data_IF_185697727470
#
_entry.id   IF_185697727470
#
_cell.length_a   1.000
_cell.length_b   1.000
_cell.length_c   1.000
_cell.angle_alpha   90.00
_cell.angle_beta   90.00
_cell.angle_gamma   90.00
#
_symmetry.space_group_name_H-M   'P 1'
#
loop_
_entity.id
_entity.type
_entity.pdbx_description
1 polymer ?
#
# COMPACT_ATOMS: atom_id res chain seq x y z
N UNK A 1 -70.43 -33.63 17.15
CA UNK A 1 -70.42 -31.86 16.77
C UNK A 1 -68.85 -31.55 17.04
N UNK A 2 -67.94 -31.28 15.82
CA UNK A 2 -67.11 -30.66 15.79
C UNK A 2 -65.92 -30.07 16.39
N UNK A 3 -64.64 -31.22 16.01
CA UNK A 3 -63.67 -30.04 15.52
C UNK A 3 -63.50 -28.90 15.12
N UNK A 4 -62.23 -28.27 15.14
CA UNK A 4 -60.65 -28.39 15.88
C UNK A 4 -60.12 -27.27 15.72
N UNK A 5 -58.56 -27.71 16.57
CA UNK A 5 -57.32 -26.97 16.06
C UNK A 5 -57.38 -25.69 15.84
N UNK A 6 -56.13 -24.91 16.57
CA UNK A 6 -55.39 -24.04 16.27
C UNK A 6 -53.95 -24.31 15.39
N UNK A 7 -53.45 -24.00 14.42
CA UNK A 7 -52.29 -23.83 13.86
C UNK A 7 -51.62 -22.70 14.56
N UNK A 8 -50.22 -22.88 14.69
CA UNK A 8 -49.47 -21.67 14.85
C UNK A 8 -48.62 -20.78 14.01
N UNK A 9 -49.34 -19.61 13.96
CA UNK A 9 -48.95 -19.09 12.60
C UNK A 9 -47.86 -18.52 12.64
N UNK A 10 -47.04 -19.25 11.31
CA UNK A 10 -45.46 -18.53 10.69
C UNK A 10 -46.41 -17.30 10.78
N UNK A 11 -44.64 -16.20 10.91
CA UNK A 11 -44.42 -14.58 11.20
C UNK A 11 -43.09 -14.65 10.28
N UNK A 12 -43.00 -14.95 9.31
CA UNK A 12 -41.70 -14.54 8.63
C UNK A 12 -41.79 -13.01 8.72
N UNK A 13 -40.19 -12.26 9.32
CA UNK A 13 -40.04 -10.90 9.24
C UNK A 13 -38.90 -10.59 8.03
N UNK A 14 -39.51 -10.14 7.23
CA UNK A 14 -38.27 -10.22 6.61
C UNK A 14 -37.41 -8.81 6.98
N UNK A 15 -36.29 -8.80 6.74
CA UNK A 15 -35.53 -7.52 6.94
C UNK A 15 -35.91 -6.30 6.21
N UNK A 16 -36.17 -5.22 6.75
CA UNK A 16 -36.85 -3.95 6.14
C UNK A 16 -35.75 -3.82 4.49
N UNK A 17 -36.84 -3.58 3.52
CA UNK A 17 -36.49 -2.89 2.45
C UNK A 17 -36.51 -1.21 2.21
N UNK A 18 -35.42 -1.33 2.09
CA UNK A 18 -35.48 0.74 1.95
C UNK A 18 -34.50 1.54 3.30
N UNK A 19 -33.08 1.35 2.94
CA UNK A 19 -32.13 2.39 3.69
C UNK A 19 -32.05 3.02 2.09
N UNK A 20 -32.23 3.60 1.39
CA UNK A 20 -32.13 4.39 0.36
C UNK A 20 -30.75 5.01 0.04
N UNK A 21 -30.63 5.28 -1.18
CA UNK A 21 -29.27 5.68 -2.44
C UNK A 21 -28.25 5.51 -1.67
N UNK A 22 -27.49 4.48 -2.68
CA UNK A 22 -26.15 4.14 -3.25
C UNK A 22 -26.00 4.66 -4.16
N UNK A 23 -25.68 5.94 -3.78
CA UNK A 23 -24.43 6.63 -3.92
C UNK A 23 -23.30 6.13 -4.20
N UNK A 24 -22.99 5.50 -5.22
CA UNK A 24 -22.01 4.34 -5.28
C UNK A 24 -20.58 5.01 -4.36
N UNK A 25 -20.26 4.74 -3.04
CA UNK A 25 -19.53 5.14 -3.06
C UNK A 25 -17.37 5.02 -4.09
N UNK A 26 -17.19 6.62 -3.82
CA UNK A 26 -16.02 6.30 -4.51
C UNK A 26 -14.81 5.47 -3.89
N UNK A 27 -14.22 4.37 -4.65
CA UNK A 27 -13.48 3.36 -4.01
C UNK A 27 -11.71 3.97 -4.34
N UNK A 28 -11.11 3.51 -3.60
CA UNK A 28 -9.38 3.52 -4.63
C UNK A 28 -9.16 2.23 -4.14
N UNK A 29 -8.00 2.05 -5.17
CA UNK A 29 -6.73 1.19 -4.36
C UNK A 29 -5.90 1.43 -4.64
N UNK A 30 -5.00 1.28 -3.43
CA UNK A 30 -3.62 2.01 -3.63
C UNK A 30 -2.54 0.58 -3.00
N UNK A 31 -1.88 0.70 -4.33
CA UNK A 31 -0.69 -0.25 -4.97
C UNK A 31 0.66 0.04 -3.17
N UNK A 32 1.29 -0.65 -2.69
CA UNK A 32 2.43 0.22 -1.79
C UNK A 32 3.57 -1.09 -2.03
N UNK A 33 5.02 -0.47 -2.82
CA UNK A 33 5.64 -1.05 -3.39
C UNK A 33 7.10 -0.45 -2.38
N UNK A 34 8.23 -0.88 -2.18
CA UNK A 34 9.65 -0.56 -1.32
C UNK A 34 9.84 0.93 -2.04
N UNK A 35 9.97 1.06 -3.02
CA UNK A 35 10.19 2.29 -4.05
C UNK A 35 12.05 1.95 -4.20
N UNK A 36 12.11 2.95 -5.00
CA UNK A 36 13.80 3.50 -5.35
C UNK A 36 14.18 4.84 -5.22
N UNK A 37 15.23 5.34 -5.40
CA UNK A 37 15.74 6.50 -5.36
C UNK A 37 14.92 6.80 -6.90
N UNK A 38 14.68 8.67 -6.43
CA UNK A 38 14.52 9.30 -7.51
C UNK A 38 15.69 9.76 -9.07
N UNK A 39 16.48 8.99 -8.42
CA UNK A 39 17.72 8.98 -9.67
C UNK A 39 18.96 8.72 -9.45
N UNK A 40 19.63 7.90 -10.30
CA UNK A 40 20.51 6.88 -10.45
C UNK A 40 22.05 7.35 -9.77
N UNK A 41 22.30 8.79 -9.13
CA UNK A 41 22.75 9.94 -8.86
C UNK A 41 23.15 9.38 -7.32
N UNK A 42 24.53 9.75 -6.66
CA UNK A 42 24.89 9.38 -5.05
C UNK A 42 24.13 9.97 -4.75
N UNK A 43 23.46 11.27 -4.44
CA UNK A 43 22.77 11.89 -3.39
C UNK A 43 21.41 11.53 -3.68
N UNK A 44 20.50 11.32 -4.62
CA UNK A 44 19.26 10.23 -4.71
C UNK A 44 19.34 9.16 -4.10
N UNK A 45 20.34 8.54 -4.04
CA UNK A 45 20.20 7.13 -4.10
C UNK A 45 21.06 7.03 -2.34
N UNK A 46 21.58 8.23 -1.75
CA UNK A 46 21.99 8.42 -0.34
C UNK A 46 20.74 8.81 0.32
N UNK A 47 19.76 9.79 0.03
CA UNK A 47 18.39 10.21 0.33
C UNK A 47 17.29 8.56 0.56
N UNK A 48 17.52 7.91 -0.13
CA UNK A 48 16.80 6.70 -0.50
C UNK A 48 17.04 5.69 0.81
N UNK A 49 18.71 5.29 0.25
CA UNK A 49 19.52 4.57 1.57
C UNK A 49 19.20 4.88 3.56
N UNK A 50 19.17 6.56 3.19
CA UNK A 50 19.39 6.69 4.85
C UNK A 50 17.79 6.28 5.40
N UNK A 51 16.87 6.74 4.42
CA UNK A 51 15.39 6.61 4.23
C UNK A 51 15.24 5.48 4.79
N UNK A 52 15.60 3.91 3.77
CA UNK A 52 15.52 2.72 3.99
C UNK A 52 16.45 2.04 5.42
N UNK A 53 17.80 2.47 5.50
CA UNK A 53 18.24 1.41 6.60
C UNK A 53 18.10 2.40 7.77
N UNK A 54 17.23 3.52 7.76
CA UNK A 54 16.73 4.51 9.54
C UNK A 54 15.76 4.02 9.88
N UNK A 55 14.93 2.43 9.28
CA UNK A 55 13.61 1.98 9.64
C UNK A 55 13.98 1.02 10.40
N UNK A 56 13.00 1.09 11.84
CA UNK A 56 13.70 0.41 13.37
C UNK A 56 13.09 -1.47 12.30
N UNK A 57 12.03 -0.71 11.12
CA UNK A 57 11.58 -2.57 10.85
C UNK A 57 12.56 -2.99 10.28
N UNK A 58 13.95 -2.49 9.08
CA UNK A 58 14.44 -2.62 8.49
C UNK A 58 15.98 -3.33 9.53
N UNK A 59 16.65 -2.42 10.77
CA UNK A 59 17.23 -2.25 11.06
C UNK A 59 16.81 -2.71 12.76
N UNK A 60 16.74 -3.79 13.25
CA UNK A 60 16.23 -4.66 14.66
C UNK A 60 17.35 -3.66 15.68
N UNK A 61 17.50 -2.89 16.66
CA UNK A 61 18.45 -2.55 17.24
C UNK A 61 17.51 -2.60 18.37
N UNK A 62 18.08 -2.96 19.75
CA UNK A 62 17.06 -3.29 20.98
C UNK A 62 16.84 -2.15 21.34
N UNK A 63 15.55 -2.10 22.09
CA UNK A 63 14.97 -1.05 22.40
C UNK A 63 15.38 -0.18 23.07
N UNK A 64 16.50 -0.21 23.66
CA UNK A 64 17.31 1.23 24.44
C UNK A 64 17.71 1.73 23.71
N UNK A 65 18.33 1.34 22.13
CA UNK A 65 18.87 2.08 21.19
C UNK A 65 18.42 2.39 20.04
N UNK A 66 17.04 2.00 20.16
CA UNK A 66 16.31 2.85 18.98
C UNK A 66 16.41 4.04 18.28
N UNK A 67 16.82 4.97 19.37
CA UNK A 67 16.91 6.20 19.03
C UNK A 67 18.35 6.09 18.18
N UNK A 68 19.40 5.47 18.15
CA UNK A 68 20.61 5.19 17.19
C UNK A 68 20.42 4.60 15.81
N UNK A 69 18.67 4.25 15.19
CA UNK A 69 18.29 3.85 13.83
C UNK A 69 18.69 4.89 12.88
N UNK A 70 18.43 5.86 12.88
CA UNK A 70 18.64 7.28 11.79
C UNK A 70 19.96 7.47 12.12
N UNK A 71 20.78 7.93 12.91
CA UNK A 71 21.98 8.58 12.82
C UNK A 71 22.93 6.56 12.12
N UNK A 72 22.85 5.51 12.37
CA UNK A 72 23.61 4.32 12.11
C UNK A 72 22.85 4.40 10.75
N UNK A 73 21.36 4.46 9.83
CA UNK A 73 21.34 4.34 8.60
C UNK A 73 21.35 5.66 8.06
N UNK A 74 21.59 6.67 8.12
CA UNK A 74 22.15 7.79 7.58
C UNK A 74 24.38 7.50 7.19
N UNK A 75 25.35 7.14 8.62
CA UNK A 75 25.99 6.52 8.06
C UNK A 75 26.53 5.05 7.21
N UNK A 76 25.57 4.43 7.07
CA UNK A 76 25.95 3.43 6.38
C UNK A 76 25.21 3.73 4.73
N UNK A 77 24.29 4.81 4.69
CA UNK A 77 24.24 5.20 3.40
C UNK A 77 25.05 5.82 2.95
N UNK A 78 25.94 6.85 3.66
CA UNK A 78 26.71 7.44 3.31
C UNK A 78 28.27 6.76 3.17
N UNK A 79 28.50 5.34 3.45
CA UNK A 79 29.11 4.47 2.99
C UNK A 79 29.13 3.97 1.80
N UNK A 80 27.51 3.62 1.36
CA UNK A 80 27.06 2.71 0.22
C UNK A 80 26.86 3.35 -0.79
N UNK A 81 26.20 4.51 -0.43
CA UNK A 81 26.03 5.34 -1.60
C UNK A 81 26.67 5.36 -2.93
N UNK A 82 27.98 5.33 -2.82
CA UNK A 82 28.97 5.63 -4.46
C UNK A 82 28.17 4.21 -5.20
N UNK A 83 28.44 3.12 -4.34
CA UNK A 83 28.70 1.88 -4.90
C UNK A 83 27.52 1.63 -5.24
N UNK A 84 25.92 1.63 -4.57
CA UNK A 84 25.13 1.27 -5.19
C UNK A 84 24.48 2.28 -6.02
N UNK A 85 25.07 3.42 -6.10
CA UNK A 85 24.72 4.46 -7.44
C UNK A 85 25.00 3.69 -8.76
N UNK A 86 26.15 3.42 -8.93
CA UNK A 86 27.11 2.30 -9.55
C UNK A 86 25.99 1.76 -10.08
N UNK A 87 25.40 0.85 -9.14
CA UNK A 87 24.30 -0.16 -9.84
C UNK A 87 23.12 -0.11 -10.40
N UNK A 88 22.67 1.30 -9.58
CA UNK A 88 21.45 2.00 -10.27
C UNK A 88 21.68 3.01 -11.56
N UNK A 89 22.65 3.21 -11.94
CA UNK A 89 23.30 3.80 -13.23
C UNK A 89 23.09 2.56 -14.46
N UNK A 90 23.53 1.31 -13.78
CA UNK A 90 23.55 0.08 -14.98
C UNK A 90 21.99 -0.06 -15.78
N UNK A 91 21.23 -0.39 -14.61
CA UNK A 91 19.80 -0.33 -14.64
C UNK A 91 19.19 1.00 -14.68
N UNK A 92 19.21 2.13 -15.21
CA UNK A 92 18.52 3.23 -15.10
C UNK A 92 17.63 2.97 -16.53
N UNK A 93 16.74 4.23 -16.89
CA UNK A 93 15.98 4.07 -18.20
C UNK A 93 15.71 5.36 -17.99
N UNK A 94 15.09 5.75 -19.57
CA UNK A 94 14.47 6.92 -19.37
C UNK A 94 13.37 7.19 -18.61
N UNK A 95 12.86 6.38 -18.31
CA UNK A 95 11.61 6.26 -17.50
C UNK A 95 11.46 6.23 -16.23
N UNK A 96 13.17 6.42 -15.75
CA UNK A 96 13.56 6.27 -14.68
C UNK A 96 13.77 5.15 -14.03
N UNK A 97 13.67 4.44 -12.37
CA UNK A 97 13.83 3.22 -12.32
C UNK A 97 12.54 2.05 -12.63
N UNK A 98 13.35 1.11 -13.42
CA UNK A 98 12.40 -0.19 -13.57
C UNK A 98 11.02 -0.25 -12.73
N UNK A 99 11.56 -0.52 -12.07
CA UNK A 99 10.75 -1.06 -10.46
C UNK A 99 9.44 0.59 -10.55
N UNK A 100 9.87 1.45 -10.43
CA UNK A 100 8.68 2.95 -10.52
C UNK A 100 7.93 2.82 -11.90
N UNK A 101 8.64 2.55 -12.96
CA UNK A 101 7.82 2.78 -14.02
C UNK A 101 6.85 1.20 -13.90
N UNK A 102 7.50 0.36 -13.57
CA UNK A 102 6.45 -1.30 -13.57
C UNK A 102 5.23 -1.12 -13.03
N UNK A 103 5.42 -0.59 -12.01
CA UNK A 103 4.57 -0.51 -10.86
C UNK A 103 3.78 0.77 -11.06
N UNK A 104 4.05 1.74 -11.59
CA UNK A 104 2.79 2.65 -12.39
C UNK A 104 2.21 2.08 -13.80
N UNK A 105 2.88 1.46 -14.48
CA UNK A 105 2.15 0.50 -16.24
C UNK A 105 0.86 -0.37 -14.73
N UNK A 106 1.22 -1.22 -14.25
CA UNK A 106 0.46 -2.10 -13.18
C UNK A 106 -0.66 -1.47 -12.55
N UNK A 107 -0.63 -0.48 -11.90
CA UNK A 107 -1.72 0.63 -11.33
C UNK A 107 -2.33 0.86 -12.48
N UNK A 108 -2.05 1.40 -13.93
CA UNK A 108 -2.93 1.81 -15.04
C UNK A 108 -3.52 0.60 -15.57
N UNK A 109 -2.92 -0.23 -15.21
CA UNK A 109 -3.24 -1.96 -15.89
C UNK A 109 -4.80 -1.68 -15.41
N UNK A 110 -4.24 -2.08 -13.77
CA UNK A 110 -5.46 -2.22 -13.31
C UNK A 110 -6.72 -1.35 -13.14
N UNK A 111 -6.11 -0.37 -13.12
CA UNK A 111 -7.22 0.89 -13.59
C UNK A 111 -8.27 0.53 -14.57
N UNK A 112 -7.61 0.26 -15.65
CA UNK A 112 -8.66 0.14 -16.63
C UNK A 112 -9.31 -1.29 -16.86
N UNK A 113 -8.55 -2.40 -15.72
CA UNK A 113 -9.97 -3.90 -15.34
C UNK A 113 -11.33 -3.47 -14.23
N UNK A 114 -10.63 -2.70 -13.72
CA UNK A 114 -11.76 -2.44 -12.57
C UNK A 114 -12.81 -1.90 -13.00
N UNK A 115 -14.33 -2.22 -12.59
CA UNK A 115 -15.17 -1.55 -12.34
C UNK A 115 -15.11 0.43 -12.62
N UNK A 116 -16.38 1.18 -13.31
CA UNK A 116 -15.81 2.20 -12.73
C UNK A 116 -16.57 2.59 -11.92
N UNK A 117 -16.26 3.71 -11.19
CA UNK A 117 -16.10 4.46 -9.97
C UNK A 117 -14.65 3.75 -9.02
N UNK A 118 -14.02 3.08 -9.39
CA UNK A 118 -12.85 3.25 -8.63
C UNK A 118 -11.60 3.49 -9.32
N UNK A 119 -10.55 4.12 -8.59
CA UNK A 119 -9.10 4.81 -9.32
C UNK A 119 -8.06 3.81 -8.51
N UNK A 120 -6.77 4.00 -9.57
CA UNK A 120 -6.24 3.08 -8.56
C UNK A 120 -4.79 4.24 -8.28
N UNK A 121 -4.11 4.22 -7.35
CA UNK A 121 -3.24 4.64 -6.71
C UNK A 121 -1.64 3.45 -6.88
N UNK A 122 -0.47 4.69 -6.95
CA UNK A 122 0.57 3.91 -5.90
C UNK A 122 1.56 4.77 -5.37
N UNK A 123 2.00 3.94 -4.39
CA UNK A 123 2.85 5.03 -3.19
C UNK A 123 4.44 3.51 -2.91
N UNK A 124 4.96 4.44 -2.45
CA UNK A 124 6.48 4.03 -2.21
C UNK A 124 6.76 4.00 -0.86
N UNK A 125 6.89 2.99 -0.15
CA UNK A 125 7.62 2.97 1.11
C UNK A 125 8.65 3.50 1.76
N UNK A 126 9.54 4.10 0.50
CA UNK A 126 10.59 4.68 0.88
C UNK A 126 10.79 5.62 -0.71
N UNK A 127 11.32 6.88 -0.89
CA UNK A 127 11.44 7.58 -1.98
C UNK A 127 9.89 8.52 -2.47
N UNK A 128 9.85 8.42 -3.48
CA UNK A 128 8.41 9.15 -4.21
C UNK A 128 7.68 8.19 -5.06
N UNK A 129 6.38 8.17 -5.37
CA UNK A 129 5.68 9.19 -4.38
C UNK A 129 4.93 9.01 -2.94
N UNK A 130 5.48 9.50 -1.98
CA UNK A 130 5.35 9.12 -0.73
C UNK A 130 3.86 8.14 -0.29
N UNK A 131 3.66 7.47 0.70
CA UNK A 131 2.11 7.64 1.18
C UNK A 131 1.60 8.45 1.70
N UNK A 132 2.27 9.65 1.76
CA UNK A 132 1.69 10.53 2.71
C UNK A 132 1.33 11.86 1.46
N UNK A 133 1.66 11.82 0.52
CA UNK A 133 1.54 12.70 -0.55
C UNK A 133 0.53 12.03 -1.22
N UNK A 134 0.34 10.69 -1.30
CA UNK A 134 -0.84 9.85 -2.62
C UNK A 134 -1.93 9.64 -2.22
N UNK A 135 -2.11 9.56 -0.20
CA UNK A 135 -3.03 9.62 0.53
C UNK A 135 -4.03 11.59 0.27
N UNK A 136 -3.35 12.56 0.62
CA UNK A 136 -3.45 13.17 0.11
C UNK A 136 -4.20 13.75 -1.25
N UNK A 137 -3.34 13.07 -2.07
CA UNK A 137 -4.19 13.05 -3.54
C UNK A 137 -5.52 11.54 -3.63
N UNK A 138 -5.20 10.95 -2.76
CA UNK A 138 -6.87 9.95 -2.64
C UNK A 138 -7.76 10.66 -1.78
N UNK A 139 -7.43 11.66 -1.16
CA UNK A 139 -8.61 11.94 0.08
C UNK A 139 -9.50 13.58 -1.50
N UNK A 140 -8.13 13.89 -2.18
CA UNK A 140 -8.56 15.14 -3.13
C UNK A 140 -9.72 14.09 -3.87
N UNK A 141 -9.49 13.53 -4.59
CA UNK A 141 -10.28 12.61 -5.66
C UNK A 141 -11.58 12.07 -4.76
N UNK A 142 -12.14 12.73 -3.58
CA UNK A 142 -13.34 12.15 -2.42
C UNK A 142 -13.62 10.69 -2.54
N UNK A 143 -12.19 9.71 -2.31
CA UNK A 143 -12.49 8.29 -1.99
C UNK A 143 -12.52 8.04 -0.90
N UNK A 144 -13.53 7.17 -0.27
CA UNK A 144 -14.15 7.07 1.19
C UNK A 144 -13.63 5.79 1.23
N UNK A 145 -13.98 4.42 0.30
CA UNK A 145 -13.15 3.35 0.09
C UNK A 145 -11.42 2.75 -0.11
N UNK A 146 -10.92 2.51 0.53
CA UNK A 146 -9.22 2.12 0.27
C UNK A 146 -9.20 0.86 0.38
N UNK A 147 -8.81 0.70 -0.59
CA UNK A 147 -8.35 -0.94 -0.53
C UNK A 147 -6.40 -1.21 -0.75
N UNK A 148 -5.56 -1.34 0.38
CA UNK A 148 -4.39 -0.95 0.06
C UNK A 148 -3.46 -2.21 0.11
N UNK A 149 -2.92 -2.46 -1.43
CA UNK A 149 -1.70 -3.89 -1.30
C UNK A 149 -0.70 -3.43 -1.35
N UNK A 150 -0.04 -3.96 -0.53
CA UNK A 150 1.09 -4.35 -0.59
C UNK A 150 1.65 -5.29 -1.58
N UNK A 151 2.59 -4.97 -2.81
CA UNK A 151 2.82 -5.43 -3.49
C UNK A 151 4.27 -6.49 -3.55
N UNK A 152 3.89 -7.07 -1.93
CA UNK A 152 4.35 -8.32 -1.59
C UNK A 152 3.50 -9.50 -1.58
N UNK A 153 3.45 -10.71 -1.96
CA UNK A 153 2.96 -11.73 -2.39
C UNK A 153 2.92 -12.49 -1.04
N UNK A 154 3.98 -12.30 -0.53
CA UNK A 154 4.57 -13.06 0.90
C UNK A 154 4.51 -12.14 2.12
N UNK A 155 4.26 -11.91 2.97
CA UNK A 155 3.78 -11.31 4.35
C UNK A 155 5.71 -11.45 4.61
N UNK A 156 6.23 -10.22 4.70
CA UNK A 156 7.09 -10.10 5.78
C UNK A 156 7.44 -8.74 6.58
N UNK A 157 7.19 -8.36 7.96
CA UNK A 157 7.58 -7.54 8.74
C UNK A 157 8.36 -6.14 8.52
N UNK A 158 9.39 -6.78 7.51
CA UNK A 158 10.57 -5.93 7.00
C UNK A 158 10.12 -5.45 5.51
N UNK A 159 9.03 -6.28 5.28
CA UNK A 159 8.15 -5.59 3.34
C UNK A 159 7.03 -4.67 3.80
N UNK A 160 5.83 -6.05 3.63
CA UNK A 160 4.41 -5.62 3.92
C UNK A 160 4.38 -4.92 4.86
N UNK A 161 4.64 -5.35 6.23
CA UNK A 161 4.60 -4.78 7.49
C UNK A 161 5.13 -3.30 7.57
N UNK A 162 6.13 -3.25 7.03
CA UNK A 162 6.29 -1.84 7.09
C UNK A 162 5.51 -0.80 6.31
N UNK A 163 5.31 -1.23 5.24
CA UNK A 163 4.41 -0.44 4.39
C UNK A 163 2.95 -0.05 5.19
N UNK A 164 2.38 -1.17 5.81
CA UNK A 164 0.98 -0.96 6.06
C UNK A 164 1.09 0.27 7.49
N UNK A 165 2.84 0.12 8.30
CA UNK A 165 2.68 0.48 9.47
C UNK A 165 2.84 2.29 9.38
N UNK A 166 3.72 2.57 7.93
CA UNK A 166 3.83 3.77 7.10
C UNK A 166 2.83 4.41 7.09
N UNK A 167 1.33 3.67 6.39
CA UNK A 167 0.31 3.54 5.92
C UNK A 167 -0.57 4.76 7.11
N UNK A 168 -0.65 3.61 8.33
CA UNK A 168 -1.25 4.07 9.66
C UNK A 168 -0.77 5.49 10.29
N UNK A 169 0.48 5.38 9.90
CA UNK A 169 1.57 6.55 10.58
C UNK A 169 0.91 7.77 9.61
N UNK A 170 1.05 7.83 8.34
CA UNK A 170 0.70 8.41 7.41
C UNK A 170 -1.27 9.08 7.84
N UNK A 171 -1.53 8.27 7.48
CA UNK A 171 -2.87 8.59 8.09
C UNK A 171 -3.47 9.38 9.37
N UNK A 172 -2.87 9.10 10.15
CA UNK A 172 -2.73 9.59 11.65
C UNK A 172 -2.54 11.38 11.54
N UNK A 173 -1.14 11.07 10.73
CA UNK A 173 -0.06 12.66 10.67
C UNK A 173 -1.33 13.75 9.61
N UNK A 174 -2.11 12.74 8.60
CA UNK A 174 -2.71 13.74 7.77
C UNK A 174 -4.36 14.44 8.02
N UNK A 175 -4.56 13.53 8.75
CA UNK A 175 -6.22 13.16 9.05
C UNK A 175 -7.09 13.38 8.30
N UNK A 176 -6.89 11.82 7.69
CA UNK A 176 -8.10 11.79 6.50
C UNK A 176 -8.31 10.54 7.02
N UNK A 177 -9.86 10.43 6.89
CA UNK A 177 -10.38 9.40 7.01
C UNK A 177 -11.16 8.54 6.02
N UNK A 178 -10.98 7.40 5.77
CA UNK A 178 -11.40 6.39 4.74
C UNK A 178 -11.53 5.20 5.79
N UNK A 179 -12.66 4.37 4.68
CA UNK A 179 -12.58 2.70 5.53
C UNK A 179 -11.23 2.50 4.86
N UNK A 180 -10.41 1.41 5.54
CA UNK A 180 -9.62 0.71 4.81
C UNK A 180 -9.65 -0.39 4.98
N UNK A 181 -9.35 -1.36 3.85
CA UNK A 181 -8.93 -2.89 3.98
C UNK A 181 -7.63 -2.90 3.55
N UNK A 182 -6.55 -3.49 4.29
CA UNK A 182 -5.26 -3.92 3.85
C UNK A 182 -5.35 -5.48 3.09
N UNK A 183 -4.70 -5.97 2.11
CA UNK A 183 -4.33 -7.19 1.82
C UNK A 183 -3.07 -7.83 1.94
N UNK A 184 -2.99 -8.05 3.28
CA UNK A 184 -1.43 -8.31 3.75
C UNK A 184 -0.88 -9.17 3.02
N UNK A 185 -1.58 -10.03 2.10
CA UNK A 185 -0.56 -11.06 1.60
C UNK A 185 -1.67 -12.07 0.92
N UNK A 186 -0.86 -12.34 -0.49
CA UNK A 186 -1.78 -13.15 -1.65
C UNK A 186 -1.06 -14.12 -2.33
N UNK A 187 0.01 -14.60 -1.72
CA UNK A 187 0.82 -15.72 -2.19
C UNK A 187 0.23 -17.17 -2.88
N UNK A 188 -1.34 -16.85 -2.91
CA UNK A 188 -2.04 -18.12 -2.75
C UNK A 188 -3.15 -17.44 -4.44
N UNK A 189 -3.09 -16.06 -4.62
CA UNK A 189 -3.52 -15.79 -5.51
C UNK A 189 -3.98 -16.57 -7.22
N UNK A 190 -4.56 -17.00 -7.23
CA UNK A 190 -4.27 -18.03 -8.73
C UNK A 190 -3.88 -17.23 -9.97
N UNK A 191 -4.13 -15.87 -10.08
CA UNK A 191 -3.60 -14.87 -10.81
C UNK A 191 -1.34 -14.62 -10.81
N UNK A 192 -1.55 -14.79 -9.76
CA UNK A 192 0.02 -14.60 -9.44
C UNK A 192 0.69 -16.03 -9.17
N UNK A 193 -0.05 -17.20 -9.18
CA UNK A 193 0.52 -18.49 -9.15
C UNK A 193 0.56 -18.84 -10.67
N UNK A 194 -0.19 -18.53 -11.20
CA UNK A 194 -0.60 -19.09 -12.78
C UNK A 194 0.74 -18.38 -13.72
N UNK A 195 0.68 -17.15 -13.25
CA UNK A 195 1.81 -16.10 -13.96
C UNK A 195 3.22 -16.61 -13.45
N UNK A 196 3.63 -17.76 -12.84
CA UNK A 196 4.45 -17.74 -12.27
C UNK A 196 4.83 -19.44 -12.97
N UNK A 197 4.09 -20.25 -13.69
CA UNK A 197 4.19 -20.96 -14.01
C UNK A 197 4.74 -21.03 -15.76
#
# INVERSE_FOLDING_TARGET
MSSPNRPIGSTASGPPEDLGMTSGRRRGVLLVNLGTPDGPDRRSVFRYLAQFLSDPAVIQLPRGWRWANRPLGHLIAGFRARKSAALYREIWTERGSPLSSITQEQAQALGEILPPGWQVFYAMRYGQPSIDRVLGEVASCGIEELVVVPMYPHFSGTSAGTAVRELYSALQRAGHHFSVTVRNSWYEDGGYVYAQA
#
